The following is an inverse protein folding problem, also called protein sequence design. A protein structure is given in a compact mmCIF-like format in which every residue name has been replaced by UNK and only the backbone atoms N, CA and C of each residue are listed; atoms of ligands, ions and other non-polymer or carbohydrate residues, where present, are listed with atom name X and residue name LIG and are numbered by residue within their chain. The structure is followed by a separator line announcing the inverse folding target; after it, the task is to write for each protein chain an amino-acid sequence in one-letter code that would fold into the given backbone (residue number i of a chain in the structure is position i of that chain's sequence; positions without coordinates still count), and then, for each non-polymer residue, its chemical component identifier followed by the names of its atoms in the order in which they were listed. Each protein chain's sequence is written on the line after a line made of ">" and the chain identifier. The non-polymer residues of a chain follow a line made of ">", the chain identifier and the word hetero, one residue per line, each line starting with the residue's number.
data_IF_101024721993
#
_entry.id   IF_101024721993
#
_cell.length_a   1.000
_cell.length_b   1.000
_cell.length_c   1.000
_cell.angle_alpha   90.00
_cell.angle_beta   90.00
_cell.angle_gamma   90.00
#
_symmetry.space_group_name_H-M   'P 1'
#
loop_
_entity.id
_entity.type
_entity.pdbx_description
1 polymer ?
#
# COMPACT_ATOMS: atom_id res chain seq x y z
N UNK A 1 -17.40 8.72 9.71
CA UNK A 1 -16.06 8.93 9.15
C UNK A 1 -15.73 8.65 7.86
N UNK A 2 -14.73 9.66 7.09
CA UNK A 2 -13.68 9.37 6.41
C UNK A 2 -12.76 10.09 6.31
N UNK A 3 -11.27 9.63 6.61
CA UNK A 3 -10.41 10.37 6.63
C UNK A 3 -8.89 9.84 5.63
N UNK A 4 -8.68 11.02 5.48
CA UNK A 4 -7.19 10.63 4.64
C UNK A 4 -7.08 12.11 3.82
N UNK A 5 -6.19 11.91 3.33
CA UNK A 5 -5.29 13.67 2.50
C UNK A 5 -6.32 14.38 1.36
N UNK A 6 -7.14 13.34 0.50
CA UNK A 6 -8.16 13.49 -0.07
C UNK A 6 -9.27 12.81 0.27
N UNK A 7 -10.52 13.27 0.55
CA UNK A 7 -11.47 11.77 0.91
C UNK A 7 -12.79 11.99 0.04
N UNK A 8 -12.88 12.71 -0.99
CA UNK A 8 -13.81 13.28 -1.71
C UNK A 8 -14.68 12.41 -2.61
N UNK A 9 -14.16 11.54 -3.67
CA UNK A 9 -14.64 10.31 -4.13
C UNK A 9 -15.15 9.55 -3.43
N UNK A 10 -14.61 8.95 -1.91
CA UNK A 10 -14.91 7.80 -1.10
C UNK A 10 -16.53 8.60 -0.42
N UNK A 11 -16.14 9.78 0.01
CA UNK A 11 -17.29 10.40 0.81
C UNK A 11 -18.85 10.33 -0.41
N UNK A 12 -18.50 11.19 -1.37
CA UNK A 12 -19.20 11.12 -2.60
C UNK A 12 -20.39 10.07 -2.41
N UNK A 13 -19.26 8.48 -3.12
CA UNK A 13 -20.25 7.46 -2.65
C UNK A 13 -20.59 7.07 -1.84
N UNK A 14 -19.73 7.40 -0.42
CA UNK A 14 -20.71 6.69 0.71
C UNK A 14 -22.22 7.31 0.32
N UNK A 15 -22.00 9.05 0.54
CA UNK A 15 -23.15 9.52 0.35
C UNK A 15 -24.48 9.01 -0.31
N UNK A 16 -24.44 8.88 -1.21
CA UNK A 16 -24.85 8.12 -2.55
C UNK A 16 -25.56 6.96 -2.14
N UNK A 17 -24.49 6.15 -1.00
CA UNK A 17 -24.91 4.58 -0.85
C UNK A 17 -25.65 5.07 0.39
N UNK A 18 -26.29 6.23 0.93
CA UNK A 18 -27.09 6.48 1.93
C UNK A 18 -26.71 6.66 3.42
N UNK A 19 -25.10 6.77 3.31
CA UNK A 19 -24.95 6.94 4.58
C UNK A 19 -24.43 8.71 4.95
N UNK A 20 -24.94 8.65 6.73
CA UNK A 20 -24.18 9.79 6.58
C UNK A 20 -22.52 9.97 7.16
N UNK A 21 -21.93 11.03 6.38
CA UNK A 21 -20.66 11.13 6.19
C UNK A 21 -19.94 12.10 6.30
N UNK A 22 -19.01 12.05 7.53
CA UNK A 22 -18.09 13.23 7.60
C UNK A 22 -16.90 12.75 6.67
N UNK A 23 -16.37 13.85 6.12
CA UNK A 23 -15.12 13.71 5.38
C UNK A 23 -14.14 14.56 6.00
N UNK A 24 -12.96 14.12 6.41
CA UNK A 24 -12.11 14.82 6.66
C UNK A 24 -10.31 14.48 6.24
N UNK A 25 -10.41 15.85 5.77
CA UNK A 25 -9.29 15.76 4.81
C UNK A 25 -8.52 17.63 4.85
N UNK A 26 -7.29 17.33 4.12
CA UNK A 26 -6.42 18.46 3.67
C UNK A 26 -7.22 19.63 2.81
N UNK A 27 -8.48 19.24 2.19
CA UNK A 27 -8.90 20.09 1.26
C UNK A 27 -10.13 20.78 1.70
N UNK A 28 -11.13 20.03 2.01
CA UNK A 28 -12.60 20.16 2.19
C UNK A 28 -13.12 20.80 1.08
N UNK A 29 -12.68 19.96 -0.05
CA UNK A 29 -13.26 20.41 -1.45
C UNK A 29 -14.64 21.05 -1.40
N UNK A 30 -14.88 22.12 -2.33
CA UNK A 30 -15.99 22.96 -2.57
C UNK A 30 -17.09 22.64 -3.27
N UNK A 31 -16.69 21.24 -4.22
CA UNK A 31 -17.77 20.43 -4.60
C UNK A 31 -17.83 19.38 -4.31
N UNK A 32 -17.80 18.90 -3.01
CA UNK A 32 -18.15 17.88 -2.33
C UNK A 32 -19.57 17.60 -1.74
N UNK A 33 -19.93 16.10 -2.44
CA UNK A 33 -21.42 15.85 -2.27
C UNK A 33 -22.30 17.01 -0.86
N UNK A 34 -23.59 17.15 -1.63
CA UNK A 34 -24.28 18.16 -0.25
C UNK A 34 -24.72 17.68 0.55
N UNK A 35 -24.70 16.29 0.64
CA UNK A 35 -25.16 15.58 2.13
C UNK A 35 -23.90 15.28 2.83
N UNK A 36 -22.53 15.78 3.16
CA UNK A 36 -21.14 15.25 3.44
C UNK A 36 -21.37 16.57 4.23
N UNK A 37 -21.10 16.27 5.56
CA UNK A 37 -20.22 17.30 5.91
C UNK A 37 -18.88 17.50 6.39
N UNK A 38 -17.81 18.44 5.65
CA UNK A 38 -16.73 18.71 4.86
C UNK A 38 -15.67 19.20 6.01
N UNK A 39 -14.80 18.89 6.72
CA UNK A 39 -14.14 18.98 7.83
C UNK A 39 -12.24 18.98 7.22
N UNK A 40 -11.26 20.03 7.12
CA UNK A 40 -10.51 20.37 6.76
C UNK A 40 -9.69 20.35 7.83
N UNK A 41 -8.10 20.01 7.91
CA UNK A 41 -7.55 20.08 9.00
C UNK A 41 -7.01 21.18 9.10
N UNK A 42 -6.52 22.22 8.08
CA UNK A 42 -5.68 23.24 8.09
C UNK A 42 -7.03 24.72 8.93
N UNK A 43 -8.37 24.32 8.19
CA UNK A 43 -9.27 25.50 8.45
C UNK A 43 -10.20 24.98 10.22
N UNK A 44 -10.12 23.46 10.63
CA UNK A 44 -11.51 23.44 11.43
C UNK A 44 -10.42 23.13 12.71
N UNK A 45 -9.34 22.45 12.57
CA UNK A 45 -8.29 22.02 13.41
C UNK A 45 -6.74 22.72 13.50
N UNK A 46 -6.08 23.49 12.86
CA UNK A 46 -5.06 24.38 13.08
C UNK A 46 -3.78 23.12 12.74
N UNK A 47 -4.07 22.02 12.20
CA UNK A 47 -2.90 21.28 11.93
C UNK A 47 -2.55 20.61 10.45
N UNK A 48 -1.60 19.82 10.19
CA UNK A 48 -1.33 19.22 9.11
C UNK A 48 -1.97 18.68 8.56
N UNK A 49 -1.43 17.73 7.65
CA UNK A 49 -2.15 16.86 6.75
C UNK A 49 -1.44 15.19 6.94
N UNK A 50 -0.71 15.55 7.94
CA UNK A 50 0.38 13.69 7.55
C UNK A 50 -0.72 12.91 8.62
N UNK A 51 -0.21 11.84 8.45
CA UNK A 51 -1.17 10.70 8.63
C UNK A 51 -0.92 10.87 10.55
N UNK A 52 -0.53 11.22 11.53
CA UNK A 52 -0.42 11.25 12.56
C UNK A 52 -1.48 12.35 13.69
N UNK A 53 -1.08 13.62 12.14
CA UNK A 53 -2.06 14.74 12.49
C UNK A 53 -3.33 14.67 12.31
N UNK A 54 -3.42 13.71 11.26
CA UNK A 54 -5.14 13.71 11.04
C UNK A 54 -5.66 12.75 12.00
N UNK A 55 -5.10 11.45 12.35
CA UNK A 55 -5.33 10.63 13.67
C UNK A 55 -5.50 11.37 14.97
N UNK A 56 -4.87 12.29 14.91
CA UNK A 56 -5.06 12.91 15.96
C UNK A 56 -6.08 14.20 16.45
N UNK A 57 -6.21 15.03 15.22
CA UNK A 57 -7.22 15.11 15.01
C UNK A 57 -8.99 15.00 14.55
N UNK A 58 -8.86 13.25 14.01
CA UNK A 58 -10.04 12.60 14.00
C UNK A 58 -10.10 12.05 15.39
N UNK A 59 -9.58 12.09 16.12
CA UNK A 59 -10.02 11.49 17.71
C UNK A 59 -10.83 12.67 18.42
N UNK A 60 -11.03 13.56 17.99
CA UNK A 60 -11.67 14.71 18.67
C UNK A 60 -13.98 15.06 17.58
N UNK A 61 -13.22 13.97 16.08
CA UNK A 61 -14.83 13.75 16.07
C UNK A 61 -15.62 12.43 16.05
N UNK A 62 -16.87 12.75 16.47
CA UNK A 62 -17.51 11.48 16.89
C UNK A 62 -17.75 10.71 15.66
N UNK A 63 -17.98 9.68 15.59
CA UNK A 63 -18.21 8.65 14.41
C UNK A 63 -18.55 7.34 15.06
N UNK A 64 -19.59 6.51 14.59
CA UNK A 64 -19.82 5.07 14.95
C UNK A 64 -18.79 3.99 14.27
N UNK A 65 -18.43 4.46 12.66
CA UNK A 65 -17.62 3.81 11.90
C UNK A 65 -16.15 4.84 11.50
N UNK A 66 -15.20 4.50 11.26
CA UNK A 66 -14.29 5.14 10.45
C UNK A 66 -13.08 4.52 9.06
N UNK A 67 -13.58 5.22 8.15
CA UNK A 67 -12.87 4.48 7.14
C UNK A 67 -11.47 5.27 7.02
N UNK A 68 -10.82 5.05 6.40
CA UNK A 68 -9.36 5.67 5.78
C UNK A 68 -8.78 5.04 4.60
N UNK A 69 -8.03 6.68 4.27
CA UNK A 69 -7.67 6.72 3.08
C UNK A 69 -5.87 6.92 3.36
N UNK A 70 -5.09 7.13 1.87
CA UNK A 70 -4.06 7.61 1.95
C UNK A 70 -4.15 9.10 3.16
N UNK A 71 -2.84 9.59 3.68
CA UNK A 71 -1.40 7.89 3.65
C UNK A 71 -1.77 7.28 4.64
N UNK A 72 -2.66 6.69 5.43
CA UNK A 72 -2.77 6.16 6.46
C UNK A 72 -1.77 4.51 5.96
N UNK A 73 -2.10 3.73 5.28
CA UNK A 73 -1.47 2.61 4.56
C UNK A 73 0.10 2.69 4.93
N UNK A 74 0.55 3.86 4.88
CA UNK A 74 1.90 3.99 4.88
C UNK A 74 2.38 4.39 6.44
N UNK A 75 1.42 4.06 7.32
CA UNK A 75 1.58 4.62 8.50
C UNK A 75 0.80 4.39 9.57
N UNK A 76 0.68 2.67 9.43
CA UNK A 76 -0.22 2.02 10.06
C UNK A 76 0.03 2.11 11.69
N UNK A 77 0.46 2.70 12.31
CA UNK A 77 0.61 3.04 13.84
C UNK A 77 -0.56 4.06 13.96
N UNK A 78 -0.76 5.03 12.99
CA UNK A 78 -1.39 6.07 13.01
C UNK A 78 -2.89 5.99 12.80
N UNK A 79 -3.19 4.35 12.73
CA UNK A 79 -4.80 3.61 12.40
C UNK A 79 -5.40 3.40 13.91
N UNK A 80 -4.29 3.12 14.40
CA UNK A 80 -5.07 3.12 16.28
C UNK A 80 -5.38 4.28 16.38
N UNK A 81 -4.87 5.29 16.75
CA UNK A 81 -5.91 6.35 17.20
C UNK A 81 -6.72 6.76 16.42
N UNK A 82 -6.93 6.50 14.72
CA UNK A 82 -7.76 6.90 14.20
C UNK A 82 -8.76 6.07 14.67
N UNK A 83 -8.84 5.15 15.05
CA UNK A 83 -10.17 4.10 15.27
C UNK A 83 -10.54 4.17 16.81
N UNK A 84 -9.88 5.14 17.80
CA UNK A 84 -10.04 4.85 19.15
C UNK A 84 -11.51 5.74 19.13
N UNK A 85 -12.40 4.66 20.08
CA UNK A 85 -14.11 5.24 20.09
C UNK A 85 -15.03 4.48 18.73
N UNK A 86 -14.17 4.36 17.72
CA UNK A 86 -15.18 3.97 16.36
C UNK A 86 -15.22 2.61 16.04
N UNK A 87 -15.85 2.31 15.08
CA UNK A 87 -15.56 0.86 14.12
C UNK A 87 -14.66 1.25 13.13
N UNK A 88 -13.40 0.28 13.18
CA UNK A 88 -12.44 0.37 12.11
C UNK A 88 -13.51 -0.34 10.91
N UNK A 89 -13.54 0.37 9.91
CA UNK A 89 -14.03 -0.19 8.45
C UNK A 89 -12.52 -0.06 7.85
N UNK A 90 -12.28 -1.20 7.79
CA UNK A 90 -10.55 -0.92 7.21
C UNK A 90 -9.77 -1.94 7.93
N UNK A 91 -8.47 -2.57 6.93
CA UNK A 91 -7.37 -3.11 7.86
C UNK A 91 -6.90 -2.66 9.11
N UNK A 92 -6.63 -3.65 10.07
CA UNK A 92 -5.81 -2.69 10.82
C UNK A 92 -4.46 -2.78 10.90
N UNK A 93 -3.94 -2.09 11.60
CA UNK A 93 -2.86 -1.63 11.93
C UNK A 93 -1.71 -3.02 11.44
N UNK A 94 -1.86 -4.22 12.18
CA UNK A 94 -1.22 -5.46 12.06
C UNK A 94 -0.96 -5.87 10.51
N UNK A 95 -2.58 -6.03 9.94
CA UNK A 95 -2.96 -6.24 8.70
C UNK A 95 -1.89 -5.32 7.79
N UNK A 96 -1.79 -4.43 7.92
CA UNK A 96 -1.38 -3.03 7.16
C UNK A 96 -0.28 -3.68 7.45
N UNK A 97 0.91 -3.97 8.13
CA UNK A 97 2.10 -4.13 7.97
C UNK A 97 2.71 -5.37 7.59
N UNK A 98 1.70 -6.14 7.25
CA UNK A 98 2.03 -7.36 6.55
C UNK A 98 2.02 -7.12 4.87
N UNK A 99 0.99 -6.62 4.84
CA UNK A 99 0.31 -6.46 3.09
C UNK A 99 1.18 -5.28 2.97
N UNK A 100 2.11 -4.56 3.44
CA UNK A 100 2.76 -3.80 3.04
C UNK A 100 4.37 -4.05 2.97
N UNK A 101 4.24 -5.01 3.65
CA UNK A 101 6.04 -5.65 3.57
C UNK A 101 6.21 -6.16 2.33
N UNK A 102 6.98 -6.19 1.34
CA UNK A 102 7.11 -7.12 0.05
C UNK A 102 7.34 -8.17 0.34
N UNK A 103 8.56 -8.69 0.97
CA UNK A 103 8.71 -9.85 1.42
C UNK A 103 8.18 -10.66 1.88
N UNK A 104 7.07 -10.24 3.07
CA UNK A 104 6.27 -11.38 3.51
C UNK A 104 4.87 -11.19 2.56
N UNK A 105 4.39 -10.36 1.93
CA UNK A 105 3.87 -10.63 0.89
C UNK A 105 4.39 -11.57 -0.25
N UNK A 106 5.12 -11.35 -1.01
CA UNK A 106 5.84 -12.37 -2.02
C UNK A 106 5.69 -14.09 -1.41
N UNK A 107 6.54 -13.98 -0.25
CA UNK A 107 6.61 -15.12 0.70
C UNK A 107 5.35 -16.10 0.66
N UNK A 108 4.15 -15.04 1.30
CA UNK A 108 3.09 -15.74 1.19
C UNK A 108 1.81 -15.85 -0.17
N UNK A 109 2.61 -15.01 -1.10
CA UNK A 109 1.91 -15.39 -2.40
C UNK A 109 2.56 -16.76 -3.04
N UNK A 110 3.65 -16.82 -2.45
CA UNK A 110 4.46 -18.29 -3.30
C UNK A 110 3.65 -19.21 -2.67
N UNK A 111 3.58 -19.36 -1.35
CA UNK A 111 3.15 -20.05 -0.64
C UNK A 111 1.55 -20.56 -0.96
N UNK A 112 0.95 -20.32 -1.90
CA UNK A 112 -0.51 -19.74 -2.16
C UNK A 112 -0.17 -20.36 -3.75
N UNK A 113 1.11 -20.83 -3.99
CA UNK A 113 0.89 -21.17 -6.19
C UNK A 113 1.11 -19.88 -6.56
N UNK A 114 1.30 -18.99 -6.58
CA UNK A 114 1.28 -17.46 -7.33
C UNK A 114 2.54 -17.18 -7.67
N UNK A 115 3.04 -16.70 -8.88
CA UNK A 115 4.65 -16.31 -9.47
C UNK A 115 4.29 -14.71 -8.91
N UNK A 116 5.12 -14.51 -8.44
CA UNK A 116 6.10 -13.20 -8.04
C UNK A 116 7.48 -13.16 -8.61
N UNK A 117 7.34 -11.52 -9.08
CA UNK A 117 9.17 -11.18 -8.94
C UNK A 117 9.85 -11.38 -7.77
N UNK A 118 11.18 -11.70 -8.37
CA UNK A 118 12.13 -11.57 -7.18
C UNK A 118 12.29 -10.25 -6.72
N UNK A 119 12.77 -10.05 -5.58
CA UNK A 119 12.66 -9.37 -4.13
C UNK A 119 14.21 -9.46 -4.08
N UNK A 120 14.84 -7.97 -3.39
CA UNK A 120 16.12 -8.18 -3.19
C UNK A 120 16.30 -6.90 -2.36
N UNK A 121 17.05 -6.89 -1.35
CA UNK A 121 17.67 -5.95 -0.24
C UNK A 121 18.74 -4.53 -0.80
N UNK A 122 19.91 -5.24 -0.71
CA UNK A 122 21.18 -5.10 -1.56
C UNK A 122 21.72 -5.84 -2.13
N UNK A 123 21.98 -6.09 -3.33
CA UNK A 123 22.68 -7.67 -3.68
C UNK A 123 24.25 -7.38 -3.59
N UNK A 124 24.60 -5.71 -3.06
CA UNK A 124 25.96 -5.70 -2.65
C UNK A 124 26.03 -5.73 -1.23
N UNK A 125 25.26 -6.06 -0.06
CA UNK A 125 25.57 -5.92 1.04
C UNK A 125 25.63 -7.19 1.42
N UNK A 126 27.11 -7.86 1.91
CA UNK A 126 27.33 -9.35 2.13
C UNK A 126 26.70 -9.28 3.33
N UNK A 127 26.08 -8.87 3.70
CA UNK A 127 25.54 -9.32 5.41
C UNK A 127 23.83 -9.98 5.13
N UNK A 128 23.47 -10.24 4.10
CA UNK A 128 22.12 -10.64 3.98
C UNK A 128 22.11 -12.41 3.25
N UNK A 129 23.37 -12.90 3.58
CA UNK A 129 23.49 -14.43 3.65
C UNK A 129 23.28 -15.18 4.73
N UNK A 130 21.93 -14.66 5.24
CA UNK A 130 20.80 -15.74 6.55
C UNK A 130 19.61 -15.17 6.36
N UNK A 131 19.05 -16.41 4.83
CA UNK A 131 18.07 -17.14 5.08
C UNK A 131 18.17 -17.61 4.39
N UNK A 132 18.83 -18.84 4.53
CA UNK A 132 18.89 -20.06 4.20
C UNK A 132 18.29 -21.28 4.93
N UNK A 133 17.54 -21.26 5.31
CA UNK A 133 17.00 -22.68 6.42
C UNK A 133 15.14 -22.86 5.78
N UNK A 134 15.28 -22.87 4.38
CA UNK A 134 14.44 -24.30 4.18
C UNK A 134 14.95 -25.46 3.19
N UNK A 135 15.78 -26.13 3.53
CA UNK A 135 16.38 -27.15 3.02
C UNK A 135 15.64 -28.65 3.48
N UNK A 136 14.25 -28.64 2.72
CA UNK A 136 14.02 -30.10 1.96
C UNK A 136 12.78 -30.10 1.20
N UNK A 137 13.04 -29.66 0.09
CA UNK A 137 12.92 -30.53 -0.98
C UNK A 137 13.60 -31.25 -2.09
N UNK A 138 13.90 -32.62 -2.57
CA UNK A 138 14.65 -32.84 -3.14
C UNK A 138 14.14 -33.45 -4.53
N UNK A 139 14.81 -33.27 -5.60
CA UNK A 139 14.68 -33.79 -6.96
C UNK A 139 13.82 -32.89 -7.51
N UNK A 140 13.96 -31.69 -8.58
CA UNK A 140 14.10 -32.17 -10.13
C UNK A 140 15.46 -31.34 -10.51
N UNK A 141 16.08 -32.41 -11.22
CA UNK A 141 17.44 -31.92 -11.83
C UNK A 141 17.27 -31.46 -13.30
N UNK A 142 18.27 -30.65 -13.63
CA UNK A 142 18.28 -29.95 -15.23
C UNK A 142 17.61 -28.81 -15.73
N UNK A 143 18.00 -27.90 -15.36
CA UNK A 143 17.92 -26.86 -16.30
C UNK A 143 19.77 -26.08 -15.78
N UNK A 144 20.39 -26.12 -16.89
CA UNK A 144 21.50 -25.74 -16.36
C UNK A 144 21.87 -24.28 -17.58
N UNK A 145 22.69 -23.65 -16.82
CA UNK A 145 23.18 -22.07 -17.03
C UNK A 145 21.82 -21.26 -16.79
N UNK A 146 21.15 -20.66 -16.13
CA UNK A 146 21.41 -19.28 -16.08
C UNK A 146 22.17 -18.82 -15.01
N UNK A 147 23.81 -18.70 -15.26
CA UNK A 147 24.50 -17.59 -14.23
C UNK A 147 24.65 -16.92 -14.27
N UNK A 148 24.80 -16.00 -12.95
CA UNK A 148 24.50 -14.81 -12.60
C UNK A 148 24.39 -13.11 -13.11
N UNK A 149 23.13 -13.32 -13.19
CA UNK A 149 22.15 -12.11 -13.70
C UNK A 149 21.72 -11.18 -12.74
N UNK A 150 21.81 -11.42 -11.30
CA UNK A 150 21.47 -10.91 -10.49
C UNK A 150 21.97 -9.49 -9.84
N UNK A 151 23.09 -9.37 -10.31
CA UNK A 151 23.62 -7.79 -10.61
C UNK A 151 23.35 -6.97 -11.92
N UNK A 152 22.81 -7.23 -12.92
CA UNK A 152 22.60 -6.42 -13.69
C UNK A 152 21.19 -5.63 -13.53
N UNK A 153 21.76 -3.59 -13.21
CA UNK A 153 20.63 -3.06 -13.16
C UNK A 153 19.55 -3.21 -14.04
N UNK A 154 19.89 -3.32 -15.58
CA UNK A 154 18.62 -3.55 -16.38
C UNK A 154 17.59 -4.79 -15.69
N UNK A 155 16.87 -5.03 -15.14
CA UNK A 155 16.86 -6.26 -14.74
C UNK A 155 15.77 -5.81 -13.31
N UNK A 156 16.12 -4.58 -12.96
CA UNK A 156 15.61 -4.22 -11.47
C UNK A 156 15.21 -2.77 -11.45
N UNK A 157 14.39 -2.65 -10.50
CA UNK A 157 13.49 -1.27 -10.18
C UNK A 157 13.83 -0.89 -8.62
N UNK A 158 14.51 -0.31 -7.95
CA UNK A 158 14.51 0.30 -6.76
C UNK A 158 12.96 1.05 -6.57
N UNK A 159 12.39 0.02 -5.44
CA UNK A 159 10.86 0.88 -5.06
C UNK A 159 10.85 1.25 -3.38
N UNK A 160 10.60 1.71 -2.94
CA UNK A 160 10.45 2.74 -1.92
C UNK A 160 9.10 1.71 -0.85
N UNK A 161 9.38 1.43 0.58
CA UNK A 161 8.70 0.62 1.23
C UNK A 161 8.17 1.56 1.40
N UNK A 162 7.87 2.89 1.50
CA UNK A 162 6.55 3.91 1.92
C UNK A 162 6.17 4.59 0.85
N UNK A 163 5.62 4.43 0.02
CA UNK A 163 5.24 4.94 -1.56
C UNK A 163 4.00 4.44 -1.98
N UNK A 164 3.37 5.63 -2.93
CA UNK A 164 1.58 4.70 -3.40
C UNK A 164 1.78 5.52 -4.89
N UNK A 165 0.51 4.63 -5.14
CA UNK A 165 0.74 5.34 -6.59
C UNK A 165 1.99 5.44 -8.12
N UNK A 166 2.93 4.57 -7.77
CA UNK A 166 4.59 4.13 -8.93
C UNK A 166 5.47 5.43 -7.96
N UNK A 167 4.84 6.09 -7.50
CA UNK A 167 5.99 7.19 -7.24
C UNK A 167 7.13 6.45 -6.69
N UNK A 168 8.51 7.64 -7.20
CA UNK A 168 9.85 6.84 -6.62
C UNK A 168 10.02 5.00 -7.23
N UNK A 169 9.43 4.71 -8.35
CA UNK A 169 9.67 3.47 -8.90
C UNK A 169 10.95 4.02 -10.11
N UNK A 170 12.18 3.85 -9.99
CA UNK A 170 12.96 3.87 -10.95
C UNK A 170 13.68 2.45 -11.37
N UNK A 171 14.63 2.30 -12.60
CA UNK A 171 15.28 1.35 -12.63
C UNK A 171 16.56 1.65 -11.77
N UNK A 172 16.89 0.69 -11.23
CA UNK A 172 18.24 0.67 -10.61
C UNK A 172 19.56 0.60 -11.22
N UNK A 173 20.20 1.65 -11.04
CA UNK A 173 21.62 1.86 -12.07
C UNK A 173 22.89 1.44 -11.16
N UNK A 174 22.60 0.46 -10.45
CA UNK A 174 23.58 -0.74 -9.79
C UNK A 174 24.37 0.02 -8.46
N UNK A 175 23.78 1.21 -8.25
CA UNK A 175 24.57 1.50 -6.95
C UNK A 175 23.66 0.88 -5.24
N UNK A 176 24.41 1.16 -4.12
CA UNK A 176 23.79 0.59 -2.83
C UNK A 176 22.61 1.48 -3.13
N UNK A 177 21.47 0.01 -2.09
CA UNK A 177 20.01 0.28 -1.91
C UNK A 177 19.90 1.05 -0.73
N UNK A 178 18.89 2.42 -0.67
CA UNK A 178 18.81 2.81 0.80
C UNK A 178 18.37 2.05 1.82
N UNK A 179 17.94 1.69 2.85
CA UNK A 179 17.39 1.10 3.90
C UNK A 179 15.98 1.05 3.64
N UNK A 180 15.64 2.26 3.15
CA UNK A 180 13.93 2.74 3.12
C UNK A 180 13.39 2.34 2.05
N UNK A 181 14.17 1.58 0.44
CA UNK A 181 13.70 0.78 -0.31
C UNK A 181 14.18 -0.54 -0.24
N UNK A 182 13.80 -1.41 -1.84
CA UNK A 182 13.90 -2.57 -1.50
C UNK A 182 14.15 -2.45 -3.73
N UNK A 183 14.40 -3.38 -4.60
CA UNK A 183 14.70 -4.21 -5.58
C UNK A 183 13.98 -5.17 -5.76
N UNK A 184 12.89 -5.11 -6.79
CA UNK A 184 12.17 -5.61 -6.85
C UNK A 184 12.32 -6.10 -9.42
N UNK A 185 12.40 -7.87 -9.01
CA UNK A 185 12.74 -7.78 -10.49
C UNK A 185 11.53 -6.76 -11.50
N UNK A 186 12.10 -6.37 -12.68
CA UNK A 186 11.40 -5.92 -13.76
C UNK A 186 10.97 -6.79 -14.55
N UNK A 187 9.41 -6.68 -14.42
CA UNK A 187 8.44 -8.25 -15.57
C UNK A 187 8.26 -7.29 -16.97
N UNK A 188 8.47 -7.90 -17.58
CA UNK A 188 8.05 -7.36 -19.26
C UNK A 188 6.70 -7.71 -18.98
N UNK A 189 5.81 -6.68 -19.95
CA UNK A 189 3.99 -7.33 -19.72
C UNK A 189 3.18 -5.69 -19.66
N UNK A 190 1.94 -6.35 -20.14
CA UNK A 190 1.10 -4.90 -19.84
C UNK A 190 0.66 -5.17 -18.83
N UNK A 191 0.49 -3.97 -17.80
CA UNK A 191 0.18 -3.23 -16.77
C UNK A 191 -1.40 -3.25 -16.24
N UNK A 192 -1.48 -4.26 -15.21
CA UNK A 192 -3.03 -3.85 -15.05
C UNK A 192 -3.23 -3.46 -13.58
N UNK A 193 -4.33 -3.26 -13.12
CA UNK A 193 -4.51 -3.20 -11.63
C UNK A 193 -6.03 -4.22 -11.23
N UNK A 194 -6.36 -4.59 -10.27
CA UNK A 194 -7.36 -5.05 -9.39
C UNK A 194 -8.21 -4.23 -8.66
N UNK A 195 -9.05 -3.56 -8.48
CA UNK A 195 -10.15 -2.89 -7.43
C UNK A 195 -10.61 -4.09 -7.10
N UNK A 196 -10.75 -4.47 -5.90
CA UNK A 196 -11.63 -5.42 -5.40
C UNK A 196 -12.16 -4.90 -3.81
N UNK A 197 -13.24 -5.87 -3.12
CA UNK A 197 -14.30 -5.36 -2.06
C UNK A 197 -13.71 -6.96 -1.38
N UNK A 198 -12.90 -7.03 0.10
CA UNK A 198 -12.80 -8.78 0.03
C UNK A 198 -13.35 -8.08 2.10
N UNK A 199 -14.06 -9.45 2.52
CA UNK A 199 -14.34 -9.79 3.56
C UNK A 199 -14.28 -11.23 4.40
N UNK A 200 -14.16 -11.59 5.26
CA UNK A 200 -14.27 -13.11 5.60
C UNK A 200 -13.89 -14.13 4.60
N UNK A 201 -12.15 -13.68 3.88
CA UNK A 201 -11.31 -14.46 2.88
C UNK A 201 -11.56 -14.71 1.90
N UNK A 202 -13.21 -13.70 1.05
CA UNK A 202 -13.39 -13.74 -0.06
C UNK A 202 -13.84 -12.46 -0.25
N UNK A 203 -13.76 -12.11 -1.77
CA UNK A 203 -13.91 -11.29 -2.92
C UNK A 203 -14.66 -11.46 -3.87
N UNK A 204 -16.27 -11.84 -3.36
CA UNK A 204 -17.34 -11.30 -4.20
C UNK A 204 -17.37 -10.61 -5.16
N UNK A 205 -16.81 -9.27 -5.65
CA UNK A 205 -16.53 -8.51 -6.27
C UNK A 205 -15.37 -7.83 -6.49
N UNK A 206 -14.47 -8.11 -7.67
CA UNK A 206 -13.44 -7.80 -8.35
C UNK A 206 -13.81 -6.92 -9.72
N UNK A 207 -12.91 -6.21 -9.83
CA UNK A 207 -12.82 -5.48 -11.34
C UNK A 207 -11.04 -5.10 -11.94
N UNK A 208 -10.89 -5.63 -12.99
CA UNK A 208 -9.91 -5.67 -13.21
C UNK A 208 -9.44 -4.36 -14.74
N UNK A 209 -9.04 -3.61 -14.40
CA UNK A 209 -8.67 -2.46 -15.30
C UNK A 209 -7.08 -2.89 -15.67
N UNK A 210 -7.00 -2.57 -16.96
CA UNK A 210 -5.74 -2.03 -18.06
C UNK A 210 -5.07 -0.96 -17.08
N UNK A 211 -4.06 -0.44 -17.15
CA UNK A 211 -3.25 0.59 -16.87
C UNK A 211 -2.63 0.64 -17.76
N UNK A 212 -2.83 2.59 -18.93
CA UNK A 212 -1.83 3.18 -19.50
C UNK A 212 -0.84 3.51 -18.69
N UNK A 213 -0.01 3.23 -18.68
CA UNK A 213 1.07 3.38 -17.77
C UNK A 213 2.27 4.51 -19.18
N UNK A 214 2.75 5.38 -18.82
CA UNK A 214 3.63 6.33 -19.69
C UNK A 214 5.49 5.68 -19.72
N UNK A 215 5.38 5.25 -21.34
CA UNK A 215 6.41 4.68 -21.17
C UNK A 215 7.81 4.99 -20.56
N UNK A 216 8.22 4.67 -19.89
CA UNK A 216 9.76 4.47 -18.99
C UNK A 216 11.41 4.92 -20.11
#
# INVERSE_FOLDING_TARGET
>A
MICGTSTRAAAASAARAGFRVIAFDAFADRDQHPSVDALSTSRDFATGSSASALARAAARIEADAVVYLSPFENHPRAVTPLAAGSTLWGHSPETLRRVRDPFQLAAALRRNGFAVPRLANDPNDSNDSNDSNDSNDSNDSNDSNDSNDSNDPKVWLRKSFRSGGGNRIRPWPGTRVPRTSYLQERIVGTPGSIVFVAANGRSPHARINSLVLPTW
#
